data_IF_741670900010
#
_entry.id   IF_741670900010
#
_cell.length_a   1.000
_cell.length_b   1.000
_cell.length_c   1.000
_cell.angle_alpha   90.00
_cell.angle_beta   90.00
_cell.angle_gamma   90.00
#
_symmetry.space_group_name_H-M   'P 1'
#
loop_
_entity.id
_entity.type
_entity.pdbx_description
1 polymer ?
#
# COMPACT_ATOMS: atom_id res chain seq x y z
N UNK A 1 1.70 12.27 -20.88
CA UNK A 1 2.43 11.11 -21.24
C UNK A 1 3.49 11.36 -22.14
N UNK A 2 3.44 11.59 -23.43
CA UNK A 2 4.58 11.81 -24.19
C UNK A 2 5.80 12.73 -23.86
N UNK A 3 5.32 13.38 -22.85
CA UNK A 3 6.32 14.44 -22.05
C UNK A 3 7.16 13.66 -21.37
N UNK A 4 6.77 12.99 -20.67
CA UNK A 4 7.38 11.76 -18.88
C UNK A 4 8.64 11.16 -20.35
N UNK A 5 8.01 10.16 -21.47
CA UNK A 5 8.96 9.50 -22.46
C UNK A 5 10.00 10.00 -22.74
N UNK A 6 9.61 11.35 -23.49
CA UNK A 6 10.82 12.21 -23.78
C UNK A 6 11.94 12.97 -22.72
N UNK A 7 11.63 13.06 -21.07
CA UNK A 7 11.97 13.21 -20.29
C UNK A 7 13.03 12.39 -19.64
N UNK A 8 12.30 10.89 -19.85
CA UNK A 8 12.95 9.74 -19.07
C UNK A 8 14.46 9.11 -20.39
N UNK A 9 13.82 9.61 -21.81
CA UNK A 9 15.19 9.38 -22.88
C UNK A 9 15.98 10.01 -22.39
N UNK A 10 15.74 11.91 -22.44
CA UNK A 10 16.65 12.61 -22.34
C UNK A 10 17.66 12.56 -21.10
N UNK A 11 16.71 11.95 -20.37
CA UNK A 11 17.70 11.71 -18.87
C UNK A 11 18.87 10.10 -18.73
N UNK A 12 18.71 9.54 -19.68
CA UNK A 12 19.22 8.12 -19.98
C UNK A 12 18.27 7.38 -19.01
N UNK A 13 17.26 7.93 -18.59
CA UNK A 13 16.57 7.00 -17.34
C UNK A 13 16.71 5.35 -17.46
N UNK A 14 17.28 4.50 -17.01
CA UNK A 14 16.65 2.65 -17.19
C UNK A 14 15.49 2.41 -17.59
N UNK A 15 14.23 2.86 -16.80
CA UNK A 15 12.91 2.71 -16.68
C UNK A 15 11.97 3.71 -16.17
N UNK A 16 11.18 3.62 -17.02
CA UNK A 16 9.91 4.97 -17.15
C UNK A 16 8.62 4.13 -16.67
N UNK A 17 8.09 4.14 -15.38
CA UNK A 17 7.33 3.00 -15.31
C UNK A 17 5.84 4.46 -14.76
N UNK A 18 4.54 3.95 -15.09
CA UNK A 18 3.74 4.97 -14.70
C UNK A 18 2.85 4.09 -14.28
N UNK A 19 2.67 4.26 -12.30
CA UNK A 19 1.78 4.11 -11.07
C UNK A 19 0.26 4.31 -11.47
N UNK A 20 -0.18 3.96 -11.00
CA UNK A 20 -1.66 4.01 -10.47
C UNK A 20 -1.76 4.68 -9.31
N UNK A 21 -2.06 6.19 -8.59
CA UNK A 21 -2.29 6.60 -7.61
C UNK A 21 -3.06 5.85 -6.59
N UNK A 22 -2.63 5.87 -5.53
CA UNK A 22 -3.76 5.39 -3.93
C UNK A 22 -4.13 6.86 -3.60
N UNK A 23 -5.65 6.88 -3.20
CA UNK A 23 -6.13 8.30 -2.75
C UNK A 23 -7.10 7.91 -1.68
N UNK A 24 -7.60 8.23 -0.77
CA UNK A 24 -8.32 8.23 0.19
C UNK A 24 -9.05 8.72 -0.27
N UNK A 25 -10.31 8.57 0.16
CA UNK A 25 -11.86 9.06 -0.26
C UNK A 25 -12.14 8.95 -1.57
N UNK A 26 -11.67 8.05 -2.16
CA UNK A 26 -12.21 7.92 -3.73
C UNK A 26 -13.62 7.43 -3.85
N UNK A 27 -14.17 7.01 -3.13
CA UNK A 27 -15.93 6.21 -3.08
C UNK A 27 -16.37 7.10 -3.82
N UNK A 28 -16.37 7.97 -3.48
CA UNK A 28 -17.70 9.29 -3.83
C UNK A 28 -17.09 10.37 -5.14
N UNK A 29 -15.94 9.98 -5.42
CA UNK A 29 -15.06 10.47 -6.16
C UNK A 29 -13.80 11.24 -5.62
N UNK A 30 -12.65 11.45 -6.20
CA UNK A 30 -11.98 12.35 -5.80
C UNK A 30 -11.13 13.38 -6.76
N UNK A 31 -10.88 14.86 -6.69
CA UNK A 31 -10.38 15.30 -7.88
C UNK A 31 -8.90 15.19 -8.37
N UNK A 32 -8.16 14.10 -7.81
CA UNK A 32 -7.06 13.81 -8.22
C UNK A 32 -7.45 12.10 -8.74
N UNK A 33 -8.79 11.97 -9.27
CA UNK A 33 -9.09 10.72 -10.31
C UNK A 33 -8.87 10.96 -11.70
N UNK A 34 -8.02 10.25 -12.44
CA UNK A 34 -7.72 10.41 -13.82
C UNK A 34 -8.76 9.96 -14.12
N UNK A 35 -8.89 10.93 -15.46
CA UNK A 35 -9.87 10.42 -16.70
C UNK A 35 -9.66 9.03 -17.48
N UNK A 36 -8.31 8.92 -17.01
CA UNK A 36 -7.91 7.68 -18.19
C UNK A 36 -7.99 6.11 -17.49
N UNK A 37 -8.72 5.48 -17.60
CA UNK A 37 -8.96 4.48 -16.87
C UNK A 37 -8.17 3.12 -17.10
N UNK A 38 -7.49 3.03 -17.89
CA UNK A 38 -6.36 2.51 -18.13
C UNK A 38 -4.59 2.99 -16.85
N UNK A 39 -4.89 3.45 -16.38
CA UNK A 39 -4.26 4.16 -15.22
C UNK A 39 -4.43 5.00 -14.43
N UNK A 40 -6.18 4.13 -13.68
CA UNK A 40 -6.79 4.78 -12.43
C UNK A 40 -7.09 3.16 -12.16
N UNK A 41 -6.48 3.11 -10.42
CA UNK A 41 -6.19 2.84 -9.81
C UNK A 41 -8.15 1.83 -9.66
N UNK A 42 -8.59 2.61 -9.84
CA UNK A 42 -10.49 2.48 -9.18
C UNK A 42 -11.45 2.17 -11.04
N UNK A 43 -12.64 1.51 -10.59
CA UNK A 43 -13.39 1.68 -12.01
C UNK A 43 -14.52 2.60 -11.06
N UNK A 44 -14.89 2.39 -12.23
CA UNK A 44 -16.45 3.31 -12.25
C UNK A 44 -17.25 2.61 -11.54
N UNK A 45 -18.61 2.64 -10.94
CA UNK A 45 -19.66 1.80 -10.57
C UNK A 45 -21.04 2.40 -11.42
N UNK A 46 -20.95 3.32 -10.90
CA UNK A 46 -22.24 4.06 -10.70
C UNK A 46 -21.74 6.01 -11.29
N UNK A 47 -22.83 6.57 -11.56
CA UNK A 47 -22.58 7.89 -11.24
C UNK A 47 -21.61 8.17 -10.06
N UNK A 48 -20.87 8.78 -10.00
CA UNK A 48 -19.87 9.18 -8.71
C UNK A 48 -19.32 7.96 -7.53
N UNK A 49 -19.69 7.09 -7.96
CA UNK A 49 -19.27 5.79 -7.21
C UNK A 49 -18.20 5.29 -8.23
N UNK A 50 -16.89 4.66 -6.89
CA UNK A 50 -15.97 4.11 -7.42
C UNK A 50 -15.27 3.41 -6.40
N UNK A 51 -14.75 1.61 -7.12
CA UNK A 51 -14.52 1.08 -6.48
C UNK A 51 -13.10 0.30 -6.77
N UNK A 52 -12.22 0.12 -6.22
CA UNK A 52 -10.70 -0.63 -6.61
C UNK A 52 -10.96 -1.45 -7.22
N UNK A 53 -9.93 -1.89 -8.31
CA UNK A 53 -9.99 -2.74 -9.20
C UNK A 53 -9.43 -4.13 -9.25
N UNK A 54 -8.34 -4.08 -7.86
CA UNK A 54 -7.86 -5.30 -7.92
C UNK A 54 -9.02 -6.06 -6.70
N UNK A 55 -8.65 -7.34 -6.53
CA UNK A 55 -9.32 -8.43 -5.67
C UNK A 55 -8.11 -8.21 -4.51
N UNK A 56 -8.77 -8.63 -3.35
CA UNK A 56 -8.33 -8.38 -1.57
C UNK A 56 -8.30 -9.35 -1.11
N UNK A 57 -7.70 -10.69 -1.48
CA UNK A 57 -7.63 -11.80 -1.17
C UNK A 57 -6.90 -11.82 0.32
N UNK A 58 -7.30 -12.82 1.39
CA UNK A 58 -6.95 -12.53 2.80
C UNK A 58 -5.55 -13.34 2.38
N UNK A 59 -4.36 -12.73 1.97
CA UNK A 59 -3.67 -13.23 1.95
C UNK A 59 -2.27 -12.09 1.55
N UNK A 60 -1.24 -12.27 1.80
CA UNK A 60 -0.12 -10.71 1.56
C UNK A 60 1.31 -11.09 1.67
N UNK A 61 1.77 -11.07 0.65
CA UNK A 61 3.21 -12.05 0.73
C UNK A 61 4.15 -10.74 0.90
N UNK A 62 3.90 -9.30 1.18
CA UNK A 62 4.83 -8.46 1.65
C UNK A 62 4.83 -8.51 3.01
N UNK A 63 4.30 -8.82 3.74
CA UNK A 63 4.20 -9.38 5.01
C UNK A 63 5.34 -10.59 5.39
N UNK A 64 5.80 -11.14 4.51
CA UNK A 64 6.63 -12.33 4.82
C UNK A 64 7.54 -12.15 4.08
N UNK A 65 7.99 -11.19 3.15
CA UNK A 65 9.13 -10.58 2.61
C UNK A 65 9.82 -9.46 2.70
N UNK A 66 9.05 -8.54 3.46
CA UNK A 66 9.54 -7.13 3.87
C UNK A 66 9.14 -6.85 5.09
N UNK A 67 10.37 -5.56 5.80
CA UNK A 67 9.68 -5.41 7.05
C UNK A 67 9.69 -3.66 6.15
N UNK A 68 9.38 -2.84 7.04
CA UNK A 68 9.14 -1.20 6.78
C UNK A 68 9.57 -0.65 8.72
N UNK A 69 10.63 0.21 8.38
CA UNK A 69 11.33 0.54 9.81
C UNK A 69 11.30 2.39 9.37
N UNK A 70 10.17 2.84 10.04
CA UNK A 70 9.76 4.15 10.58
C UNK A 70 11.31 5.03 11.17
N UNK A 71 11.10 6.31 10.62
CA UNK A 71 12.27 7.66 11.14
C UNK A 71 12.25 7.42 12.33
N UNK A 72 11.15 7.19 13.36
CA UNK A 72 11.29 6.90 14.72
C UNK A 72 11.78 5.53 15.50
N UNK A 73 12.28 4.83 14.25
CA UNK A 73 12.69 3.27 14.89
C UNK A 73 11.65 2.65 14.47
N UNK A 74 10.35 2.58 14.49
CA UNK A 74 8.92 1.49 14.57
C UNK A 74 9.09 0.44 13.32
N UNK A 75 8.81 -0.78 13.66
CA UNK A 75 8.86 -1.48 12.56
C UNK A 75 7.44 -1.71 12.36
N UNK A 76 7.14 -1.44 11.36
CA UNK A 76 5.91 -1.41 10.68
C UNK A 76 5.37 -2.58 9.63
N UNK A 77 4.36 -3.14 9.70
CA UNK A 77 4.01 -4.20 8.70
C UNK A 77 4.02 -3.73 7.19
N UNK A 78 3.57 -2.84 6.95
CA UNK A 78 3.63 -1.77 5.42
C UNK A 78 4.32 -0.59 4.95
N UNK A 79 4.40 -0.25 4.12
CA UNK A 79 5.07 1.36 3.65
C UNK A 79 3.41 1.83 3.24
N UNK A 80 1.90 1.02 3.42
CA UNK A 80 0.68 1.72 3.30
C UNK A 80 0.05 1.76 4.74
N UNK A 81 1.09 1.71 5.99
CA UNK A 81 0.99 2.29 7.24
C UNK A 81 1.57 3.77 7.42
N UNK A 82 0.89 4.72 6.44
CA UNK A 82 1.96 5.87 6.55
C UNK A 82 1.62 6.74 8.20
N UNK A 83 0.67 6.36 9.02
CA UNK A 83 0.77 7.17 10.26
C UNK A 83 1.49 6.24 11.34
N UNK A 84 1.84 4.83 10.74
CA UNK A 84 2.64 3.66 12.09
C UNK A 84 1.86 3.17 13.17
N UNK A 85 0.28 3.01 12.90
CA UNK A 85 -0.51 2.73 13.64
C UNK A 85 -0.81 1.61 13.73
N UNK A 86 0.24 0.45 13.04
CA UNK A 86 0.13 -0.49 13.32
C UNK A 86 1.76 -1.49 13.43
N UNK A 87 2.63 -0.35 14.51
CA UNK A 87 4.00 -0.61 14.82
C UNK A 87 3.73 -2.09 15.52
N UNK A 88 5.08 -2.72 14.99
CA UNK A 88 4.81 -4.23 16.39
C UNK A 88 5.91 -3.69 17.29
N UNK A 89 6.37 -2.87 17.68
CA UNK A 89 7.68 -2.03 18.30
C UNK A 89 8.83 -1.55 18.12
N UNK A 90 9.08 -0.54 18.79
CA UNK A 90 10.83 0.35 18.44
C UNK A 90 11.67 -0.44 18.44
N UNK A 91 12.88 -0.35 17.43
CA UNK A 91 14.50 -0.76 17.64
C UNK A 91 15.06 0.02 18.14
N UNK A 92 14.57 1.24 18.74
CA UNK A 92 15.95 1.60 19.90
C UNK A 92 15.69 0.83 21.30
N UNK A 93 14.73 -0.15 21.77
CA UNK A 93 14.28 -0.82 23.13
C UNK A 93 14.74 -2.00 22.71
N UNK A 94 14.85 -3.14 22.01
CA UNK A 94 14.20 -4.12 21.14
C UNK A 94 15.07 -4.80 19.95
N UNK A 95 15.36 -5.87 19.37
CA UNK A 95 16.11 -6.13 18.73
C UNK A 95 15.44 -6.30 17.56
N UNK A 96 15.39 -6.06 16.49
CA UNK A 96 14.89 -6.52 15.03
C UNK A 96 14.04 -7.88 15.28
N UNK A 97 14.55 -8.91 15.21
CA UNK A 97 14.39 -10.16 15.60
C UNK A 97 12.91 -10.70 16.28
N UNK A 98 13.33 -9.73 18.14
CA UNK A 98 12.63 -9.92 18.77
C UNK A 98 11.12 -9.28 18.62
N UNK A 99 11.49 -8.00 17.74
CA UNK A 99 9.97 -7.02 17.53
C UNK A 99 8.89 -8.09 16.59
N UNK A 100 10.03 -8.57 15.08
CA UNK A 100 9.65 -9.22 14.27
C UNK A 100 8.47 -10.08 14.24
N UNK A 101 9.27 -10.96 15.66
CA UNK A 101 8.45 -12.40 15.91
C UNK A 101 7.80 -11.92 17.56
N UNK A 102 7.29 -10.92 17.47
CA UNK A 102 6.78 -10.52 18.95
C UNK A 102 5.25 -11.32 18.36
N UNK A 103 4.33 -11.60 19.95
CA UNK A 103 3.11 -11.26 19.36
C UNK A 103 1.74 -10.38 18.56
N UNK A 104 2.30 -9.14 18.60
CA UNK A 104 1.46 -8.30 18.22
C UNK A 104 1.68 -7.93 16.29
N UNK A 105 2.93 -8.35 16.32
CA UNK A 105 3.61 -8.98 14.76
C UNK A 105 2.35 -10.13 14.33
N UNK A 106 2.55 -11.33 15.14
CA UNK A 106 1.80 -12.60 14.36
C UNK A 106 0.96 -12.35 14.92
N UNK A 107 -0.07 -11.45 15.68
CA UNK A 107 -1.73 -11.01 15.74
C UNK A 107 -1.70 -10.54 14.04
N UNK A 108 -1.38 -9.68 13.97
CA UNK A 108 -1.45 -8.58 13.06
C UNK A 108 -1.37 -9.65 11.79
N UNK A 109 -0.32 -10.36 11.00
CA UNK A 109 -0.37 -11.34 10.13
C UNK A 109 -1.40 -12.47 10.23
N UNK A 110 -1.90 -12.88 11.43
CA UNK A 110 -3.16 -13.98 11.27
C UNK A 110 -4.56 -13.27 11.31
N UNK A 111 -4.87 -11.91 11.73
CA UNK A 111 -5.71 -11.14 11.58
C UNK A 111 -5.95 -10.82 9.47
N UNK A 112 -4.50 -10.43 9.01
CA UNK A 112 -4.77 -10.38 7.42
C UNK A 112 -4.90 -11.91 6.80
N UNK A 113 -4.65 -13.28 7.51
CA UNK A 113 -5.13 -14.48 6.82
C UNK A 113 -6.44 -14.92 7.27
N UNK A 114 -7.27 -13.94 8.23
CA UNK A 114 -8.60 -14.16 8.24
C UNK A 114 -9.46 -13.09 7.67
N UNK A 115 -9.07 -11.93 7.59
CA UNK A 115 -9.65 -10.81 7.51
C UNK A 115 -8.94 -9.68 6.88
N UNK A 116 -8.40 -9.78 6.18
CA UNK A 116 -7.71 -8.68 5.32
C UNK A 116 -8.11 -7.34 5.13
N UNK A 117 -9.44 -7.36 4.81
CA UNK A 117 -10.20 -5.87 4.59
C UNK A 117 -10.72 -5.25 5.61
N UNK A 118 -10.69 -6.08 7.17
CA UNK A 118 -10.57 -5.08 8.36
C UNK A 118 -10.02 -4.20 8.67
N UNK A 119 -8.13 -4.28 7.74
CA UNK A 119 -7.71 -3.21 7.98
C UNK A 119 -7.55 -1.93 6.58
N UNK A 120 -8.06 -0.99 7.14
CA UNK A 120 -8.17 0.08 6.41
C UNK A 120 -6.99 0.36 5.27
N UNK A 121 -5.49 0.11 5.84
CA UNK A 121 -4.44 0.51 4.64
C UNK A 121 -4.71 -0.57 3.83
N UNK A 122 -5.29 -1.98 4.06
CA UNK A 122 -5.10 -3.02 3.02
C UNK A 122 -6.01 -2.65 2.20
N UNK A 123 -7.24 -2.43 2.01
CA UNK A 123 -8.48 -2.06 1.48
C UNK A 123 -8.71 -1.26 -0.20
N UNK A 124 -7.24 -0.88 -0.14
CA UNK A 124 -6.66 0.14 -1.19
C UNK A 124 -5.79 -0.76 -1.40
N UNK A 125 -4.83 -1.43 -1.03
CA UNK A 125 -3.61 -2.05 -1.77
C UNK A 125 -4.28 -3.35 -3.19
N UNK A 126 -2.94 -3.05 -3.74
CA UNK A 126 -3.50 -4.00 -5.13
C UNK A 126 -2.63 -5.60 -5.21
N UNK A 127 -2.34 -5.45 -3.94
CA UNK A 127 -1.30 -6.81 -3.75
C UNK A 127 -0.24 -7.36 -5.24
N UNK A 128 -0.23 -5.85 -5.60
CA UNK A 128 1.09 -6.60 -7.15
C UNK A 128 2.29 -6.76 -6.29
#
# INVERSE_FOLDING_TARGET
MKEMKILAKSLKADRLVFKSAQLYDFENGNDLLTSIEKYSRYKKINEGSYKVKSALPNHCSRLWSAAVISSKGDLIPCCYDKDGTHSFGNLADRSFGSVWHSSKANEFRMSVLSNRKQHEMCRNCTGK
#
